data_IF_105959918719
#
_entry.id   IF_105959918719
#
_cell.length_a   1.000
_cell.length_b   1.000
_cell.length_c   1.000
_cell.angle_alpha   90.00
_cell.angle_beta   90.00
_cell.angle_gamma   90.00
#
_symmetry.space_group_name_H-M   'P 1'
#
loop_
_entity.id
_entity.type
_entity.pdbx_description
1 polymer ?
#
# COMPACT_ATOMS: atom_id res chain seq x y z
N UNK A 1 12.55 45.26 49.93
CA UNK A 1 11.92 45.30 48.26
C UNK A 1 12.15 43.75 47.89
N UNK A 2 11.78 42.64 47.81
CA UNK A 2 12.11 41.57 47.64
C UNK A 2 11.43 41.42 46.21
N UNK A 3 11.75 40.98 45.18
CA UNK A 3 11.18 40.68 44.27
C UNK A 3 11.34 38.93 43.83
N UNK A 4 10.79 38.21 44.04
CA UNK A 4 10.48 37.01 44.37
C UNK A 4 10.95 36.32 42.42
N UNK A 5 11.70 35.23 42.37
CA UNK A 5 11.52 34.48 41.48
C UNK A 5 10.69 33.54 41.04
N UNK A 6 10.47 34.13 40.25
CA UNK A 6 9.15 33.02 39.16
C UNK A 6 10.02 31.66 38.70
N UNK A 7 9.97 30.15 39.55
CA UNK A 7 10.38 29.26 38.42
C UNK A 7 9.38 29.01 37.24
N UNK A 8 10.30 28.90 36.32
CA UNK A 8 9.52 28.20 35.05
C UNK A 8 10.04 26.64 35.11
N UNK A 9 8.69 26.04 35.44
CA UNK A 9 8.48 24.57 35.14
C UNK A 9 8.71 23.99 34.30
N UNK A 10 9.62 23.47 33.52
CA UNK A 10 9.78 22.85 31.86
C UNK A 10 8.92 21.80 32.04
N UNK A 11 7.98 22.49 30.27
CA UNK A 11 7.05 21.77 30.32
C UNK A 11 7.45 20.40 30.04
N UNK A 12 7.38 19.14 30.31
CA UNK A 12 7.38 17.41 29.86
C UNK A 12 6.82 17.28 28.71
N UNK A 13 7.07 17.13 27.34
CA UNK A 13 6.53 16.19 26.57
C UNK A 13 5.67 15.19 26.83
N UNK A 14 4.52 15.43 27.12
CA UNK A 14 3.47 14.40 27.05
C UNK A 14 4.10 13.08 26.00
N UNK A 15 4.47 11.97 26.19
CA UNK A 15 4.46 10.53 26.31
C UNK A 15 3.41 9.75 26.22
N UNK A 16 2.18 10.28 26.40
CA UNK A 16 1.27 9.36 26.85
C UNK A 16 0.89 8.19 25.14
N UNK A 17 0.52 6.96 25.03
CA UNK A 17 0.40 6.04 23.49
C UNK A 17 -0.43 7.02 22.82
N UNK A 18 -0.01 7.32 21.81
CA UNK A 18 -0.65 7.44 20.59
C UNK A 18 -1.58 6.70 19.98
N UNK A 19 -3.12 6.96 20.57
CA UNK A 19 -3.86 6.44 20.62
C UNK A 19 -4.40 5.94 18.84
N UNK A 20 -3.80 4.93 17.88
CA UNK A 20 -4.20 4.60 16.79
C UNK A 20 -5.79 5.31 16.67
N UNK A 21 -6.22 6.16 16.14
CA UNK A 21 -7.72 6.01 15.57
C UNK A 21 -8.42 5.27 15.13
N UNK A 22 -9.25 4.71 15.72
CA UNK A 22 -10.02 3.53 14.62
C UNK A 22 -10.39 3.71 13.40
N UNK A 23 -9.47 3.14 12.33
CA UNK A 23 -9.83 3.27 10.77
C UNK A 23 -10.87 3.28 10.42
N UNK A 24 -12.02 3.78 10.01
CA UNK A 24 -13.74 4.19 10.49
C UNK A 24 -14.06 3.56 8.91
N UNK A 25 -13.13 3.59 7.69
CA UNK A 25 -13.87 2.78 6.46
C UNK A 25 -13.33 1.87 5.89
N UNK A 26 -13.64 0.61 5.87
CA UNK A 26 -13.97 -0.30 4.89
C UNK A 26 -12.17 -0.15 3.93
N UNK A 27 -11.12 -1.17 3.70
CA UNK A 27 -10.57 -0.60 2.91
C UNK A 27 -10.76 -0.99 1.61
N UNK A 28 -11.46 -1.37 1.13
CA UNK A 28 -12.02 -1.41 0.11
C UNK A 28 -13.75 -0.55 -0.26
N UNK A 29 -13.87 -0.11 -1.53
CA UNK A 29 -15.21 0.45 -0.86
C UNK A 29 -15.72 0.95 -3.33
N UNK A 30 -17.01 0.65 -3.32
CA UNK A 30 -17.75 0.71 -4.25
C UNK A 30 -17.91 2.24 -4.68
N UNK A 31 -17.76 2.24 -6.34
CA UNK A 31 -17.95 4.03 -6.79
C UNK A 31 -19.38 4.31 -5.92
N UNK A 32 -20.13 3.61 -6.02
CA UNK A 32 -21.37 4.28 -5.19
C UNK A 32 -21.51 4.62 -3.76
N UNK A 33 -20.33 4.38 -3.31
CA UNK A 33 -20.32 4.49 -1.94
C UNK A 33 -19.15 6.32 -1.84
N UNK A 34 -18.37 6.04 -2.68
CA UNK A 34 -17.61 6.99 -3.18
C UNK A 34 -18.22 8.02 -3.72
N UNK A 35 -19.58 7.91 -4.63
CA UNK A 35 -19.65 8.71 -5.25
C UNK A 35 -20.56 9.47 -3.78
N UNK A 36 -21.02 9.10 -3.06
CA UNK A 36 -21.09 9.57 -1.32
C UNK A 36 -20.41 10.42 -0.59
N UNK A 37 -18.92 10.21 -0.73
CA UNK A 37 -17.58 10.62 -0.06
C UNK A 37 -17.34 11.89 -1.19
N UNK A 38 -17.82 11.91 -1.83
CA UNK A 38 -17.48 13.27 -2.99
C UNK A 38 -17.79 14.75 -2.49
N UNK A 39 -16.42 15.42 -2.14
CA UNK A 39 -16.64 16.77 -1.46
C UNK A 39 -16.03 16.76 0.36
N UNK A 40 -16.53 15.19 0.38
CA UNK A 40 -15.81 15.14 2.10
C UNK A 40 -14.41 14.04 2.08
N UNK A 41 -14.08 13.76 1.03
CA UNK A 41 -12.77 12.76 1.59
C UNK A 41 -12.02 12.96 -0.12
N UNK A 42 -10.28 13.22 0.23
CA UNK A 42 -9.27 13.71 -0.93
C UNK A 42 -9.43 12.45 -1.50
N UNK A 43 -9.62 12.26 -2.93
CA UNK A 43 -9.72 11.36 -3.99
C UNK A 43 -8.03 11.21 -4.45
N UNK A 44 -7.38 10.61 -4.67
CA UNK A 44 -5.87 9.77 -5.11
C UNK A 44 -6.45 8.99 -6.62
N UNK A 45 -5.21 9.37 -7.43
CA UNK A 45 -5.32 9.17 -8.70
C UNK A 45 -3.92 8.57 -8.35
N UNK A 46 -3.58 6.85 -8.48
CA UNK A 46 -2.36 6.62 -8.55
C UNK A 46 -1.48 5.73 -9.99
N UNK A 47 -2.42 6.54 -10.65
CA UNK A 47 -1.69 5.60 -11.87
C UNK A 47 -0.28 5.57 -12.38
N UNK A 48 -0.25 4.52 -12.57
CA UNK A 48 1.03 4.06 -12.50
C UNK A 48 1.71 2.57 -13.62
N UNK A 49 2.70 2.79 -14.68
CA UNK A 49 2.75 1.82 -15.57
C UNK A 49 3.97 1.29 -15.74
N UNK A 50 3.92 0.01 -15.96
CA UNK A 50 5.25 -0.76 -15.88
C UNK A 50 6.34 -0.62 -17.09
N UNK A 51 5.26 -0.20 -18.27
CA UNK A 51 5.79 0.23 -19.45
C UNK A 51 6.53 1.57 -19.82
N UNK A 52 6.47 2.23 -18.59
CA UNK A 52 7.15 3.60 -18.55
C UNK A 52 6.02 4.37 -19.37
N UNK A 53 5.20 4.44 -19.68
CA UNK A 53 3.87 5.50 -19.82
C UNK A 53 3.97 6.44 -18.56
N UNK A 54 3.24 7.82 -18.68
CA UNK A 54 2.89 8.52 -17.88
C UNK A 54 1.55 8.09 -18.05
N UNK A 55 1.56 8.17 -16.18
CA UNK A 55 0.05 7.93 -15.07
C UNK A 55 -0.13 9.40 -14.88
N UNK A 56 1.03 10.59 -14.93
CA UNK A 56 0.55 11.91 -14.98
C UNK A 56 0.05 12.34 -16.04
N UNK A 57 0.54 11.74 -17.61
CA UNK A 57 -0.22 12.28 -18.68
C UNK A 57 -1.70 11.81 -18.83
N UNK A 58 -1.75 10.06 -18.16
CA UNK A 58 -3.22 9.49 -18.34
C UNK A 58 -4.36 10.54 -17.46
N UNK A 59 -3.47 10.89 -16.05
CA UNK A 59 -4.44 11.61 -15.36
C UNK A 59 -4.77 13.36 -16.09
N UNK A 60 -3.93 14.14 -16.51
CA UNK A 60 -4.46 15.11 -17.29
C UNK A 60 -5.15 15.25 -18.50
N UNK A 61 -5.24 13.82 -19.14
CA UNK A 61 -6.45 13.26 -20.09
C UNK A 61 -8.03 13.04 -19.64
N UNK A 62 -7.83 13.17 -17.91
CA UNK A 62 -9.38 12.87 -17.24
C UNK A 62 -9.15 11.85 -16.68
N UNK A 63 -9.78 12.21 -15.05
CA UNK A 63 -9.78 11.29 -13.80
C UNK A 63 -10.89 11.83 -13.18
N UNK A 64 -11.64 11.70 -11.91
CA UNK A 64 -12.13 11.59 -11.30
C UNK A 64 -12.37 12.84 -10.24
N UNK A 65 -13.19 13.70 -10.81
CA UNK A 65 -13.50 15.03 -10.20
C UNK A 65 -12.80 15.59 -8.73
N UNK A 66 -12.33 16.29 -8.94
CA UNK A 66 -11.39 16.60 -7.47
C UNK A 66 -10.25 16.11 -7.36
N UNK A 67 -9.97 14.91 -7.75
CA UNK A 67 -9.01 13.75 -7.52
C UNK A 67 -7.55 14.54 -7.58
N UNK A 68 -6.49 14.24 -6.73
CA UNK A 68 -5.02 14.64 -6.58
C UNK A 68 -4.14 13.57 -7.65
N UNK A 69 -3.23 13.99 -8.39
CA UNK A 69 -2.71 12.57 -8.94
C UNK A 69 -0.82 12.29 -7.92
N UNK A 70 -1.30 11.32 -7.55
CA UNK A 70 0.17 10.72 -6.47
C UNK A 70 0.92 10.06 -7.27
N UNK A 71 2.20 10.68 -7.27
CA UNK A 71 3.52 9.93 -8.13
C UNK A 71 4.16 8.33 -7.22
N UNK A 72 3.77 6.87 -7.80
CA UNK A 72 4.35 6.44 -7.13
C UNK A 72 5.78 6.22 -6.39
N UNK A 73 6.89 6.57 -7.47
CA UNK A 73 8.09 6.68 -7.04
C UNK A 73 8.82 8.04 -6.72
N UNK A 74 7.83 9.12 -6.71
CA UNK A 74 8.25 9.61 -5.33
C UNK A 74 7.69 10.32 -4.51
N UNK A 75 6.03 9.99 -4.57
CA UNK A 75 5.60 10.40 -2.90
C UNK A 75 5.32 9.19 -2.52
N UNK A 76 5.14 8.08 -3.01
CA UNK A 76 5.19 6.39 -2.02
C UNK A 76 6.52 5.22 -2.26
N UNK A 77 7.76 6.44 -2.83
CA UNK A 77 8.91 5.41 -2.48
C UNK A 77 9.64 6.38 -2.03
N UNK A 78 11.09 5.84 -1.87
CA UNK A 78 12.18 6.51 -1.47
C UNK A 78 12.97 6.29 -2.82
N UNK A 79 14.44 7.06 -3.25
CA UNK A 79 14.86 6.61 -4.44
C UNK A 79 15.67 5.35 -3.74
N UNK A 80 16.22 4.11 -4.25
CA UNK A 80 16.35 2.89 -3.78
C UNK A 80 18.13 3.40 -3.96
N UNK A 81 18.70 2.77 -2.56
CA UNK A 81 19.91 2.34 -2.59
C UNK A 81 20.62 1.32 -2.62
N UNK A 82 21.77 0.75 -2.65
CA UNK A 82 22.98 0.12 -2.68
C UNK A 82 21.85 -1.04 -0.77
N UNK A 83 21.36 -2.07 -1.99
CA UNK A 83 20.72 -3.29 -1.29
C UNK A 83 19.33 -3.28 -1.11
N UNK A 84 18.70 -1.79 -1.35
CA UNK A 84 17.00 -2.01 -1.66
C UNK A 84 16.57 -2.52 -2.49
N UNK A 85 14.96 -2.82 -1.90
CA UNK A 85 14.06 -3.17 -3.35
C UNK A 85 14.24 -1.96 -4.26
N UNK A 86 13.30 -2.35 -5.46
CA UNK A 86 12.96 -0.89 -6.65
C UNK A 86 11.94 -0.02 -5.64
N UNK A 87 11.38 -0.75 -4.85
CA UNK A 87 10.41 0.51 -4.41
C UNK A 87 10.36 0.51 -2.48
N UNK A 88 11.32 1.03 -1.89
CA UNK A 88 11.73 1.37 -0.47
C UNK A 88 10.67 2.19 0.09
N UNK A 89 10.36 1.91 1.21
CA UNK A 89 9.26 3.02 2.05
C UNK A 89 10.22 4.56 2.10
N UNK A 90 9.02 5.38 1.65
CA UNK A 90 9.38 6.55 1.63
C UNK A 90 9.90 6.81 3.81
N UNK A 91 11.15 7.60 3.94
CA UNK A 91 11.07 8.26 5.43
C UNK A 91 9.48 8.81 5.77
N UNK A 92 9.58 8.25 6.77
CA UNK A 92 8.62 9.42 7.62
C UNK A 92 7.89 10.92 7.43
N UNK A 93 8.95 11.43 7.63
CA UNK A 93 9.50 12.91 6.98
C UNK A 93 9.05 13.22 6.02
N UNK A 94 9.45 12.43 4.90
CA UNK A 94 9.75 12.77 3.18
C UNK A 94 7.71 12.30 2.87
N UNK A 95 7.29 11.20 3.61
CA UNK A 95 5.86 10.69 3.70
C UNK A 95 4.58 11.66 3.45
N UNK A 96 4.92 11.88 5.40
CA UNK A 96 4.20 13.73 5.61
C UNK A 96 4.40 14.79 4.69
N UNK A 97 5.72 15.45 4.36
CA UNK A 97 5.67 16.24 3.57
C UNK A 97 5.09 15.86 2.19
N UNK A 98 5.06 14.85 1.27
CA UNK A 98 4.03 14.39 0.28
C UNK A 98 2.20 14.48 0.66
N UNK A 99 2.41 13.92 1.76
CA UNK A 99 0.90 14.15 2.35
C UNK A 99 0.46 15.63 1.64
N UNK A 100 1.21 16.26 3.15
CA UNK A 100 1.20 18.01 3.32
C UNK A 100 1.35 18.32 1.61
N UNK A 101 1.74 17.98 1.02
CA UNK A 101 1.78 18.80 -0.63
C UNK A 101 0.38 18.25 -1.75
N UNK A 102 0.01 17.29 -1.25
CA UNK A 102 -1.36 16.35 -1.52
C UNK A 102 -2.47 17.38 -1.25
N UNK A 103 -2.10 18.16 -0.18
CA UNK A 103 -3.08 18.15 1.00
C UNK A 103 -4.37 17.80 1.61
N UNK A 104 -3.62 16.58 2.23
CA UNK A 104 -4.23 15.10 2.35
C UNK A 104 -3.98 15.56 4.28
N UNK A 105 -4.33 15.81 5.03
CA UNK A 105 -4.41 16.28 6.42
C UNK A 105 -4.58 14.67 7.11
N UNK A 106 -3.75 14.84 8.50
CA UNK A 106 -4.06 13.62 9.56
C UNK A 106 -5.83 12.80 9.24
N UNK A 107 -6.78 13.55 9.29
CA UNK A 107 -7.99 13.41 9.49
C UNK A 107 -8.65 13.01 8.51
N UNK A 108 -7.98 13.07 7.33
CA UNK A 108 -9.36 12.80 6.63
C UNK A 108 -9.48 11.29 5.71
N UNK A 109 -10.59 11.50 5.13
CA UNK A 109 -10.89 10.24 4.79
C UNK A 109 -10.42 10.07 3.05
N UNK A 110 -9.31 9.63 2.56
CA UNK A 110 -8.55 9.02 1.34
C UNK A 110 -9.00 7.98 0.12
N UNK A 111 -9.76 8.29 -0.47
CA UNK A 111 -10.22 7.10 -1.41
C UNK A 111 -9.37 7.18 -2.41
N UNK A 112 -8.22 5.89 -3.14
CA UNK A 112 -7.55 5.80 -3.84
C UNK A 112 -7.44 4.96 -4.97
N UNK A 113 -7.46 5.42 -5.92
CA UNK A 113 -7.86 4.62 -7.31
C UNK A 113 -6.36 4.62 -8.21
N UNK A 114 -6.63 3.64 -8.97
CA UNK A 114 -5.59 3.49 -10.39
C UNK A 114 -6.56 2.72 -11.90
N UNK A 115 -5.77 2.52 -12.89
CA UNK A 115 -6.96 1.76 -13.69
C UNK A 115 -6.28 0.45 -14.06
N UNK A 116 -5.15 -0.14 -13.43
CA UNK A 116 -5.06 -1.24 -13.22
C UNK A 116 -5.44 -2.41 -12.45
N UNK A 117 -6.44 -1.96 -12.03
CA UNK A 117 -7.14 -3.48 -10.95
C UNK A 117 -6.84 -2.65 -9.44
N UNK A 118 -5.81 -2.02 -8.89
CA UNK A 118 -5.32 -1.67 -7.59
C UNK A 118 -4.18 -1.95 -7.41
N UNK A 119 -3.77 -2.23 -8.42
CA UNK A 119 -2.09 -2.75 -8.28
C UNK A 119 -1.22 -1.61 -7.27
N UNK A 120 -1.59 -0.55 -8.04
CA UNK A 120 -0.43 0.78 -7.33
C UNK A 120 -1.13 1.44 -6.23
N UNK A 121 -2.87 1.33 -6.42
CA UNK A 121 -3.03 2.39 -5.72
C UNK A 121 -3.22 1.53 -4.15
N UNK A 122 -3.15 0.54 -3.91
CA UNK A 122 -3.23 -0.37 -3.23
C UNK A 122 -2.03 0.16 -2.09
N UNK A 123 -0.62 0.13 -2.61
CA UNK A 123 0.27 0.93 -2.07
C UNK A 123 -0.03 2.07 -1.01
N UNK A 124 -0.63 3.02 -1.33
CA UNK A 124 -0.76 4.54 -0.44
C UNK A 124 -2.37 3.89 0.24
N UNK A 125 -3.14 2.78 -0.01
CA UNK A 125 -4.17 2.68 1.01
C UNK A 125 -3.15 1.55 2.24
N UNK A 126 -2.65 1.09 1.87
CA UNK A 126 -1.64 0.50 2.76
C UNK A 126 -0.69 1.10 3.72
N UNK A 127 -0.52 2.02 3.29
CA UNK A 127 0.64 2.83 3.90
C UNK A 127 -0.26 3.82 4.82
N UNK A 128 -1.09 4.51 4.15
CA UNK A 128 -1.95 5.46 5.02
C UNK A 128 -2.51 4.45 6.48
N UNK A 129 -3.29 3.30 5.76
CA UNK A 129 -4.09 2.69 7.30
C UNK A 129 -3.00 1.90 8.02
N UNK A 130 -1.70 1.39 7.56
CA UNK A 130 -1.21 0.99 8.88
C UNK A 130 -0.29 2.12 9.98
N UNK A 131 -0.71 3.62 9.26
CA UNK A 131 -0.82 4.88 9.91
C UNK A 131 -2.08 5.22 10.70
N UNK A 132 -2.78 4.37 10.53
CA UNK A 132 -4.28 4.42 11.47
C UNK A 132 -5.02 5.84 10.45
N UNK A 133 -4.64 6.36 9.48
CA UNK A 133 -5.48 6.72 8.62
C UNK A 133 -6.96 6.31 8.18
N UNK A 134 -7.69 6.68 8.04
CA UNK A 134 -8.74 6.31 7.12
C UNK A 134 -9.15 6.10 5.31
N UNK A 135 -8.52 5.09 4.95
CA UNK A 135 -7.91 5.10 3.52
C UNK A 135 -8.62 3.92 3.03
N UNK A 136 -9.35 3.78 1.48
CA UNK A 136 -9.59 2.76 1.00
C UNK A 136 -9.74 2.76 -0.42
N UNK A 137 -9.91 1.57 -1.09
CA UNK A 137 -9.68 1.31 -2.41
C UNK A 137 -10.31 1.19 -3.34
N UNK A 138 -10.45 1.88 -4.18
CA UNK A 138 -11.79 2.06 -5.05
C UNK A 138 -11.95 0.66 -5.96
N UNK A 139 -12.92 -0.12 -5.55
CA UNK A 139 -13.22 -1.16 -6.31
C UNK A 139 -13.37 -0.79 -8.19
N UNK A 140 -12.70 -1.60 -8.52
CA UNK A 140 -12.69 -1.58 -9.81
C UNK A 140 -11.81 -0.08 -10.58
N UNK A 141 -11.37 0.44 -9.57
CA UNK A 141 -10.46 1.99 -9.83
C UNK A 141 -11.43 3.13 -10.92
N UNK A 142 -10.40 3.60 -11.74
CA UNK A 142 -10.86 4.11 -13.14
C UNK A 142 -11.96 3.63 -13.44
N UNK A 143 -11.76 2.65 -14.00
CA UNK A 143 -13.06 1.82 -15.46
C UNK A 143 -14.06 1.51 -14.41
N UNK A 144 -14.32 1.58 -13.07
CA UNK A 144 -15.89 1.85 -11.74
C UNK A 144 -16.47 2.59 -12.14
N UNK A 145 -15.35 3.74 -12.12
CA UNK A 145 -16.75 5.41 -12.68
C UNK A 145 -17.27 5.40 -13.74
N UNK A 146 -18.56 5.90 -13.83
CA UNK A 146 -19.43 6.21 -14.53
C UNK A 146 -20.02 7.69 -14.62
N UNK A 147 -19.15 8.15 -13.66
CA UNK A 147 -19.49 10.19 -13.88
C UNK A 147 -18.57 10.46 -14.75
N UNK A 148 -18.92 11.87 -15.29
CA UNK A 148 -17.78 12.69 -16.14
C UNK A 148 -16.58 12.62 -15.27
N UNK A 149 -15.39 12.54 -16.41
CA UNK A 149 -13.78 12.86 -16.00
C UNK A 149 -13.64 14.15 -16.04
N UNK A 150 -13.03 14.78 -14.89
CA UNK A 150 -12.29 16.16 -15.48
C UNK A 150 -10.87 15.83 -15.87
N UNK A 151 -10.12 17.26 -16.56
CA UNK A 151 -8.88 17.09 -17.25
C UNK A 151 -8.17 18.43 -16.38
N UNK A 152 -8.80 19.19 -15.59
CA UNK A 152 -8.79 20.51 -15.01
C UNK A 152 -7.54 19.82 -13.73
N UNK A 153 -6.28 19.76 -13.52
CA UNK A 153 -6.08 19.52 -12.37
C UNK A 153 -6.12 20.23 -11.20
N UNK A 154 -7.01 19.43 -10.07
CA UNK A 154 -7.23 19.74 -8.92
C UNK A 154 -5.97 20.39 -7.90
N UNK A 155 -6.83 21.79 -7.31
CA UNK A 155 -5.55 22.44 -6.88
C UNK A 155 -6.06 22.45 -5.06
N UNK A 156 -5.41 21.18 -4.61
CA UNK A 156 -4.80 21.54 -3.01
C UNK A 156 -4.95 22.49 -2.14
N UNK A 157 -5.17 22.81 -1.29
CA UNK A 157 -4.32 23.51 0.07
C UNK A 157 -3.43 22.81 0.42
N UNK A 158 -2.38 23.87 0.87
CA UNK A 158 -0.82 22.85 1.46
C UNK A 158 -1.81 22.65 2.96
N UNK A 159 -1.54 21.37 3.65
CA UNK A 159 -1.96 21.04 5.07
C UNK A 159 -0.66 20.49 5.46
N UNK A 160 -0.04 20.95 6.96
CA UNK A 160 0.59 19.96 7.74
C UNK A 160 0.21 18.84 8.00
N UNK A 161 0.86 17.77 7.68
CA UNK A 161 0.92 16.52 8.03
C UNK A 161 1.98 16.40 9.26
N UNK A 162 1.28 15.61 10.45
CA UNK A 162 2.54 15.58 11.60
C UNK A 162 3.42 14.11 10.94
N UNK A 163 4.68 14.17 11.32
CA UNK A 163 5.16 12.74 10.74
C UNK A 163 5.45 11.91 11.96
N UNK A 164 4.60 10.69 11.81
CA UNK A 164 4.15 9.22 11.99
C UNK A 164 5.35 8.28 11.54
N UNK A 165 5.84 7.45 12.58
CA UNK A 165 7.18 6.91 12.20
C UNK A 165 6.19 5.56 11.79
N UNK A 166 7.10 4.82 10.90
CA UNK A 166 6.08 3.33 10.42
C UNK A 166 5.64 2.50 11.99
N UNK A 167 4.79 1.69 11.72
CA UNK A 167 4.41 1.26 13.38
C UNK A 167 5.59 -0.16 13.18
N UNK A 168 6.06 -0.81 13.84
CA UNK A 168 6.83 -1.66 14.02
C UNK A 168 5.75 -3.12 13.76
N UNK A 169 6.37 -4.00 13.10
CA UNK A 169 5.27 -5.23 12.82
C UNK A 169 4.39 -4.79 11.75
N UNK A 170 4.36 -4.03 11.02
CA UNK A 170 3.70 -3.70 9.84
C UNK A 170 4.40 -4.13 8.27
N UNK A 171 5.56 -4.54 9.04
CA UNK A 171 6.50 -4.98 7.67
C UNK A 171 7.54 -5.65 8.02
N UNK A 172 8.13 -6.41 7.42
CA UNK A 172 9.52 -7.16 7.73
C UNK A 172 10.83 -6.67 6.82
N UNK A 173 12.22 -7.11 7.65
CA UNK A 173 13.49 -7.55 6.24
C UNK A 173 13.27 -8.74 5.75
N UNK A 174 14.70 -8.47 5.36
CA UNK A 174 15.05 -9.85 4.55
C UNK A 174 15.18 -11.13 5.20
N UNK A 175 15.87 -10.29 6.86
CA UNK A 175 16.28 -11.34 7.45
C UNK A 175 15.10 -12.10 8.59
N UNK A 176 14.29 -10.99 8.50
CA UNK A 176 12.79 -11.38 9.35
C UNK A 176 11.85 -12.25 9.00
N UNK A 177 12.70 -12.85 7.88
CA UNK A 177 11.26 -13.90 7.00
C UNK A 177 11.28 -15.18 7.33
N UNK A 178 11.58 -15.74 8.23
CA UNK A 178 11.71 -16.71 8.36
C UNK A 178 10.92 -17.51 9.37
N UNK A 179 10.27 -15.88 9.74
CA UNK A 179 9.18 -16.31 11.26
C UNK A 179 8.04 -16.28 10.64
N UNK A 180 7.73 -15.92 9.26
CA UNK A 180 6.37 -16.47 8.77
C UNK A 180 5.58 -17.48 9.03
N UNK A 181 4.93 -17.40 9.71
CA UNK A 181 3.84 -18.87 9.63
C UNK A 181 2.94 -19.33 8.34
N UNK A 182 2.85 -18.42 7.40
CA UNK A 182 2.80 -18.03 5.84
C UNK A 182 3.47 -16.69 5.04
N UNK A 183 4.14 -17.05 4.23
CA UNK A 183 4.80 -16.39 3.14
C UNK A 183 4.05 -16.42 1.75
N UNK A 184 3.74 -15.30 1.26
CA UNK A 184 2.89 -15.43 0.02
C UNK A 184 3.74 -14.75 -1.13
N UNK A 185 3.45 -14.82 -2.24
CA UNK A 185 4.29 -14.11 -3.05
C UNK A 185 3.02 -13.72 -4.59
N UNK A 186 2.98 -11.96 -4.39
CA UNK A 186 1.80 -12.06 -5.02
C UNK A 186 2.04 -11.36 -6.65
N UNK A 187 3.21 -11.99 -7.18
CA UNK A 187 3.35 -11.72 -8.06
C UNK A 187 2.77 -13.01 -8.97
N UNK A 188 2.98 -12.96 -10.35
CA UNK A 188 2.38 -13.55 -11.39
C UNK A 188 2.81 -15.09 -11.69
N UNK A 189 1.94 -16.11 -11.47
CA UNK A 189 2.41 -17.78 -11.60
C UNK A 189 3.86 -17.53 -12.33
N UNK A 190 3.81 -17.10 -13.61
CA UNK A 190 4.84 -17.69 -14.50
C UNK A 190 6.55 -16.66 -13.94
N UNK A 191 6.10 -15.63 -13.23
CA UNK A 191 7.35 -15.15 -12.29
C UNK A 191 7.77 -16.19 -11.35
N UNK A 192 6.60 -16.56 -10.67
CA UNK A 192 6.84 -17.13 -9.21
C UNK A 192 7.52 -18.31 -9.79
N UNK A 193 7.12 -19.25 -10.48
CA UNK A 193 8.14 -20.53 -11.32
C UNK A 193 9.21 -20.31 -11.79
N UNK A 194 9.44 -19.03 -11.74
CA UNK A 194 10.65 -18.65 -12.82
C UNK A 194 10.81 -19.02 -14.04
N UNK A 195 9.69 -19.05 -15.21
CA UNK A 195 9.24 -19.26 -16.40
C UNK A 195 9.77 -18.16 -16.85
N UNK A 196 9.70 -16.75 -16.55
CA UNK A 196 9.84 -15.40 -16.95
C UNK A 196 10.22 -14.68 -15.82
N UNK A 197 11.30 -13.66 -16.00
CA UNK A 197 11.41 -12.82 -14.64
C UNK A 197 11.84 -11.49 -16.14
N UNK A 198 11.79 -10.95 -16.45
CA UNK A 198 11.68 -9.84 -17.08
C UNK A 198 12.50 -8.23 -16.41
N UNK A 199 11.80 -8.06 -14.93
CA UNK A 199 12.81 -7.44 -13.91
C UNK A 199 13.69 -7.23 -13.27
N UNK A 200 13.77 -8.26 -12.80
CA UNK A 200 14.49 -8.98 -11.62
C UNK A 200 15.92 -9.81 -12.18
N UNK A 201 16.98 -9.83 -10.93
CA UNK A 201 18.31 -10.21 -11.35
C UNK A 201 18.00 -11.94 -11.32
N UNK A 202 17.08 -12.59 -11.31
CA UNK A 202 17.02 -13.95 -11.20
C UNK A 202 15.65 -14.35 -11.29
N UNK A 203 15.22 -15.26 -11.79
CA UNK A 203 13.65 -16.04 -11.99
C UNK A 203 13.72 -16.93 -10.49
N UNK A 204 12.38 -17.27 -10.39
CA UNK A 204 12.35 -18.28 -8.88
C UNK A 204 11.33 -17.55 -7.84
N UNK A 205 11.36 -17.38 -6.74
CA UNK A 205 11.06 -16.99 -5.45
C UNK A 205 11.61 -17.23 -3.93
N UNK A 206 11.07 -16.90 -3.31
CA UNK A 206 11.75 -16.62 -1.73
C UNK A 206 11.16 -18.43 -1.35
N UNK A 207 12.31 -19.48 -0.90
CA UNK A 207 11.87 -20.69 -0.60
C UNK A 207 10.62 -20.83 0.78
N UNK A 208 9.84 -21.49 0.44
CA UNK A 208 8.94 -21.39 1.93
C UNK A 208 7.72 -20.71 1.52
N UNK A 209 8.11 -19.87 0.32
CA UNK A 209 6.58 -18.98 -0.46
C UNK A 209 5.45 -19.47 -1.26
N UNK A 210 4.16 -19.45 -0.68
CA UNK A 210 3.30 -19.79 -2.00
C UNK A 210 3.01 -18.85 -2.48
N UNK A 211 2.42 -18.94 -3.89
CA UNK A 211 1.95 -18.17 -4.59
C UNK A 211 0.64 -17.70 -4.50
N UNK A 212 0.01 -16.18 -4.62
CA UNK A 212 -1.10 -16.28 -4.08
C UNK A 212 -0.85 -14.68 -5.09
N UNK A 213 -1.09 -15.19 -6.55
CA UNK A 213 -0.97 -13.89 -7.73
C UNK A 213 -2.37 -12.59 -7.09
N UNK A 214 -2.23 -11.42 -6.90
CA UNK A 214 -2.47 -10.64 -6.50
C UNK A 214 -3.74 -10.39 -7.53
N UNK A 215 -3.95 -10.63 -8.80
CA UNK A 215 -5.14 -10.92 -9.88
C UNK A 215 -6.00 -11.89 -9.21
N UNK A 216 -5.60 -12.72 -8.45
CA UNK A 216 -6.69 -13.57 -8.07
C UNK A 216 -7.78 -13.04 -7.04
N UNK A 217 -7.45 -12.08 -6.23
CA UNK A 217 -8.31 -11.02 -5.75
C UNK A 217 -9.49 -10.90 -6.72
N UNK A 218 -9.37 -10.61 -7.95
CA UNK A 218 -10.21 -10.01 -8.37
C UNK A 218 -11.26 -11.00 -9.56
N UNK A 219 -12.32 -10.28 -9.89
CA UNK A 219 -13.18 -11.25 -10.79
C UNK A 219 -14.20 -10.22 -11.57
N UNK A 220 -14.21 -10.27 -12.59
CA UNK A 220 -14.53 -9.27 -13.94
C UNK A 220 -14.11 -7.92 -13.88
N UNK A 221 -12.95 -7.57 -13.39
CA UNK A 221 -12.40 -6.32 -13.09
C UNK A 221 -12.73 -5.81 -11.43
N UNK A 222 -13.18 -6.45 -10.79
CA UNK A 222 -13.87 -6.12 -9.41
C UNK A 222 -13.24 -7.45 -8.34
N UNK A 223 -12.94 -6.84 -7.25
CA UNK A 223 -12.70 -7.21 -6.14
C UNK A 223 -13.70 -8.67 -5.95
N UNK A 224 -13.59 -9.84 -5.52
CA UNK A 224 -14.23 -10.80 -4.95
C UNK A 224 -14.68 -10.98 -3.72
N UNK A 225 -16.32 -11.44 -3.80
CA UNK A 225 -16.59 -11.54 -2.10
C UNK A 225 -15.82 -11.53 -1.02
N UNK A 226 -16.16 -11.09 0.15
CA UNK A 226 -15.26 -11.06 1.65
C UNK A 226 -15.20 -12.44 1.92
N UNK A 227 -16.23 -13.16 1.05
CA UNK A 227 -15.97 -14.41 1.80
C UNK A 227 -15.50 -15.34 0.72
N UNK A 228 -15.45 -15.16 -0.48
CA UNK A 228 -14.74 -15.96 -1.52
C UNK A 228 -12.83 -15.90 -1.16
N UNK A 229 -12.74 -14.49 -0.80
CA UNK A 229 -11.45 -13.71 -0.23
C UNK A 229 -10.93 -14.37 0.67
N UNK A 230 -11.98 -14.43 2.00
CA UNK A 230 -11.44 -15.83 3.03
C UNK A 230 -11.05 -16.89 2.30
N UNK A 231 -12.30 -17.39 1.96
CA UNK A 231 -11.93 -18.92 1.20
C UNK A 231 -10.76 -19.10 0.48
N UNK A 232 -10.15 -18.17 -0.41
CA UNK A 232 -9.00 -18.33 -1.17
C UNK A 232 -7.69 -18.13 -0.26
N UNK A 233 -7.93 -17.09 0.59
CA UNK A 233 -6.23 -17.49 1.51
C UNK A 233 -6.77 -18.16 3.11
N UNK A 234 -7.88 -19.27 3.26
CA UNK A 234 -7.82 -20.20 3.74
C UNK A 234 -7.34 -21.64 3.15
N UNK A 235 -7.50 -21.56 2.17
CA UNK A 235 -7.04 -22.81 1.39
C UNK A 235 -5.43 -22.76 0.87
N UNK A 236 -4.56 -21.19 0.95
CA UNK A 236 -3.36 -21.34 1.43
C UNK A 236 -2.73 -21.06 2.80
N UNK A 237 -3.42 -21.69 4.02
CA UNK A 237 -3.52 -21.72 4.90
C UNK A 237 -3.37 -20.66 6.24
N UNK A 238 -4.10 -19.74 4.97
CA UNK A 238 -4.07 -18.52 6.11
C UNK A 238 -5.50 -18.45 7.28
N UNK A 239 -5.22 -18.86 8.29
CA UNK A 239 -5.96 -18.34 9.35
C UNK A 239 -6.65 -17.19 10.02
N UNK A 240 -5.42 -16.62 10.32
CA UNK A 240 -5.26 -14.88 11.04
C UNK A 240 -4.23 -14.35 9.47
N UNK A 241 -4.46 -13.00 9.33
CA UNK A 241 -3.01 -12.32 8.64
C UNK A 241 -2.16 -12.24 9.41
N UNK A 242 -2.19 -11.98 10.99
CA UNK A 242 -1.36 -11.15 11.97
C UNK A 242 0.45 -12.10 11.46
N UNK A 243 0.52 -13.48 11.14
CA UNK A 243 1.63 -14.13 10.87
C UNK A 243 2.26 -14.16 9.34
N UNK A 244 1.07 -13.68 8.51
CA UNK A 244 1.26 -13.38 6.94
C UNK A 244 2.28 -12.58 6.61
N UNK A 245 3.20 -12.87 6.19
CA UNK A 245 4.25 -12.28 4.89
C UNK A 245 4.06 -12.01 3.29
N UNK A 246 3.86 -11.11 3.18
CA UNK A 246 3.34 -10.94 1.83
C UNK A 246 4.51 -10.43 0.84
N UNK A 247 5.13 -10.71 -0.58
CA UNK A 247 5.81 -9.78 -0.48
C UNK A 247 5.55 -9.77 -2.42
N UNK A 248 6.14 -9.25 -2.99
CA UNK A 248 5.86 -9.57 -4.86
C UNK A 248 7.40 -8.86 -5.76
N UNK A 249 7.12 -8.21 -6.63
CA UNK A 249 8.10 -7.74 -7.29
C UNK A 249 9.04 -6.50 -5.98
N UNK A 250 8.63 -5.46 -5.96
CA UNK A 250 8.74 -4.45 -5.18
C UNK A 250 8.21 -4.28 -4.42
N UNK A 251 6.99 -4.53 -3.64
CA UNK A 251 6.52 -4.59 -2.40
C UNK A 251 5.69 -3.21 -2.94
N UNK A 252 4.97 -3.24 -3.65
CA UNK A 252 3.92 -2.85 -4.32
C UNK A 252 2.85 -3.58 -4.81
N UNK A 253 2.42 -4.69 -5.37
CA UNK A 253 1.01 -5.12 -5.78
C UNK A 253 1.00 -6.26 -4.26
N UNK A 254 1.98 -6.18 -3.73
CA UNK A 254 1.88 -7.18 -2.02
C UNK A 254 0.82 -6.51 -1.31
N UNK A 255 0.62 -4.98 -1.62
CA UNK A 255 -0.18 -4.59 -0.70
C UNK A 255 -2.06 -4.12 -1.03
N UNK A 256 -1.87 -5.24 -1.85
CA UNK A 256 -3.41 -5.55 -2.81
C UNK A 256 -4.01 -6.85 -1.81
N UNK A 257 -3.07 -8.36 -1.70
CA UNK A 257 -3.82 -9.17 -1.17
C UNK A 257 -3.45 -8.97 0.41
N UNK A 258 -2.61 -7.84 1.29
CA UNK A 258 -2.93 -7.41 2.50
C UNK A 258 -3.93 -6.83 2.57
N UNK A 259 -4.63 -5.80 1.67
CA UNK A 259 -5.47 -5.16 1.48
C UNK A 259 -6.79 -6.40 1.36
N UNK A 260 -6.65 -7.32 0.67
CA UNK A 260 -7.87 -8.59 0.54
C UNK A 260 -8.01 -9.39 1.84
N UNK A 261 -6.87 -9.63 2.21
CA UNK A 261 -7.11 -9.96 3.01
C UNK A 261 -7.66 -9.31 4.88
N UNK A 262 -7.88 -7.78 4.46
CA UNK A 262 -8.44 -7.15 5.45
C UNK A 262 -9.78 -6.86 5.33
N UNK A 263 -9.80 -6.94 4.13
CA UNK A 263 -11.26 -6.69 3.70
C UNK A 263 -12.29 -7.85 4.03
N UNK A 264 -11.48 -9.36 3.74
CA UNK A 264 -12.52 -9.99 4.21
C UNK A 264 -12.29 -10.63 5.26
N UNK A 265 -11.93 -10.14 6.83
CA UNK A 265 -11.91 -10.03 7.91
C UNK A 265 -11.08 -11.05 8.54
N UNK A 266 -9.93 -11.36 7.63
CA UNK A 266 -8.46 -12.33 8.46
C UNK A 266 -7.33 -11.20 8.69
N UNK A 267 -7.65 -10.16 8.87
CA UNK A 267 -6.82 -9.30 9.73
C UNK A 267 -5.31 -8.59 9.00
N UNK A 268 -4.83 -8.07 9.73
CA UNK A 268 -3.71 -7.30 8.63
C UNK A 268 -2.05 -7.81 8.67
N UNK A 269 -1.40 -8.55 8.21
CA UNK A 269 -0.56 -9.22 7.31
C UNK A 269 0.55 -7.89 7.22
N UNK A 270 2.08 -8.61 6.95
CA UNK A 270 3.10 -7.52 7.37
C UNK A 270 3.58 -7.89 5.41
N UNK A 271 3.99 -6.85 5.38
CA UNK A 271 4.79 -6.31 3.86
C UNK A 271 6.33 -6.51 3.73
N UNK A 272 6.70 -7.82 3.11
CA UNK A 272 7.84 -7.71 2.76
C UNK A 272 8.71 -6.57 1.77
N UNK A 273 9.43 -5.36 2.13
CA UNK A 273 9.04 -3.62 1.55
C UNK A 273 10.00 -4.24 0.31
N UNK A 274 11.31 -5.12 0.37
CA UNK A 274 12.40 -4.91 -0.38
C UNK A 274 11.78 -6.25 -1.68
N UNK A 275 11.27 -6.94 -1.16
CA UNK A 275 10.37 -7.53 -2.18
C UNK A 275 11.28 -9.09 -3.23
N UNK A 276 10.91 -9.42 -3.96
CA UNK A 276 11.96 -10.39 -4.88
C UNK A 276 12.99 -9.39 -5.23
N UNK A 277 12.76 -8.09 -5.84
CA UNK A 277 13.65 -7.28 -6.46
C UNK A 277 15.08 -7.22 -5.27
N UNK A 278 15.11 -6.92 -4.43
CA UNK A 278 15.68 -6.73 -3.26
C UNK A 278 16.48 -8.41 -2.96
N UNK A 279 15.66 -9.76 -3.03
CA UNK A 279 15.73 -11.14 -2.72
C UNK A 279 16.88 -11.45 -3.35
N UNK A 280 16.38 -11.22 -4.74
CA UNK A 280 16.95 -11.64 -6.06
C UNK A 280 18.44 -11.34 -6.15
N UNK A 281 18.28 -9.97 -5.52
CA UNK A 281 20.33 -9.20 -5.97
C UNK A 281 20.92 -9.66 -4.74
N UNK A 282 20.59 -10.57 -4.28
CA UNK A 282 21.43 -10.95 -3.26
C UNK A 282 21.93 -12.56 -3.52
N UNK A 283 22.56 -13.45 -2.27
CA UNK A 283 23.41 -14.32 -2.68
C UNK A 283 22.33 -15.38 -1.93
N UNK A 284 20.75 -14.79 -1.34
CA UNK A 284 20.35 -15.68 -0.54
C UNK A 284 19.45 -17.30 -1.50
N UNK A 285 19.03 -18.19 -1.02
CA UNK A 285 18.44 -18.96 -1.70
C UNK A 285 17.14 -18.64 -2.87
N UNK A 286 16.96 -19.14 -3.70
CA UNK A 286 15.79 -19.30 -4.23
C UNK A 286 15.27 -20.60 -4.92
N UNK A 287 13.91 -20.76 -4.87
CA UNK A 287 13.43 -21.79 -5.08
C UNK A 287 12.83 -21.74 -6.82
N UNK A 288 12.57 -22.65 -7.78
CA UNK A 288 11.81 -22.50 -8.90
C UNK A 288 10.92 -23.76 -8.71
N UNK A 289 9.66 -23.53 -9.81
CA UNK A 289 8.71 -24.21 -9.62
C UNK A 289 7.46 -24.41 -9.27
N UNK A 290 6.35 -24.91 -9.39
CA UNK A 290 5.09 -24.60 -8.77
C UNK A 290 4.80 -24.88 -6.86
N UNK A 291 6.14 -25.35 -6.43
CA UNK A 291 6.68 -26.17 -4.58
C UNK A 291 7.17 -24.91 -3.98
N UNK A 292 6.53 -24.64 -3.41
CA UNK A 292 7.00 -23.64 -2.31
C UNK A 292 8.79 -24.00 -2.20
N UNK A 293 9.34 -24.51 -2.28
CA UNK A 293 11.01 -25.32 -1.95
C UNK A 293 11.67 -25.74 -0.90
#
# INVERSE_FOLDING_TARGET
>A
MDLSSRCHRPLTPDTGPVRLTAVSIAPIVTAGQLEGLIGSAVICDVRWYLDGSSGHEAYLRGHIPGAVFVDLDNDLAASPGPGDGRHPLPSPEAFAASLGLLGIGPDDTVVVYDDSGGLSAARMVWMLRVLGQSAALLDGGLNAWTGALQAETAVQGLVECPVRPWPEGSFVEADDMDGAEVLLDARSAERYRGDSEPMDSRPGHVPGALNAPFSQNMSNGRFRSADDLASHYSALGVADATDVVVYCGSGVSACHDLLAMEHSGLGRGRLYVGSWSQWSATDRPAASGPEPG
#
